data_IF_653953833340
#
_entry.id   IF_653953833340
#
_cell.length_a   1.000
_cell.length_b   1.000
_cell.length_c   1.000
_cell.angle_alpha   90.00
_cell.angle_beta   90.00
_cell.angle_gamma   90.00
#
_symmetry.space_group_name_H-M   'P 1'
#
loop_
_entity.id
_entity.type
_entity.pdbx_description
1 polymer ?
#
# COMPACT_ATOMS: atom_id res chain seq x y z
N UNK A 1 -5.01 -41.36 64.25
CA UNK A 1 -4.46 -41.23 63.00
C UNK A 1 -4.65 -39.90 62.34
N UNK A 2 -4.08 -39.04 62.27
CA UNK A 2 -3.79 -37.77 62.09
C UNK A 2 -3.80 -37.98 60.42
N UNK A 3 -4.81 -37.05 59.68
CA UNK A 3 -4.14 -36.68 58.08
C UNK A 3 -4.08 -35.40 58.02
N UNK A 4 -2.11 -35.36 57.68
CA UNK A 4 -2.02 -33.83 57.12
C UNK A 4 -2.44 -33.69 56.09
N UNK A 5 -3.62 -32.74 56.00
CA UNK A 5 -3.61 -32.52 53.89
C UNK A 5 -2.27 -30.90 53.73
N UNK A 6 -1.78 -31.53 53.06
CA UNK A 6 -0.55 -30.43 52.25
C UNK A 6 -1.58 -29.21 51.03
N UNK A 7 -1.72 -28.49 51.60
CA UNK A 7 -2.50 -27.45 50.75
C UNK A 7 -0.90 -26.72 50.07
N UNK A 8 -1.10 -27.34 48.30
CA UNK A 8 -0.36 -26.77 47.30
C UNK A 8 -0.53 -25.39 47.19
N UNK A 9 0.26 -23.83 47.15
CA UNK A 9 0.04 -22.74 47.26
C UNK A 9 -0.03 -22.70 45.52
N UNK A 10 -0.50 -22.71 44.60
CA UNK A 10 -0.11 -22.17 43.44
C UNK A 10 -0.11 -20.82 43.16
N UNK A 11 1.23 -20.58 43.11
CA UNK A 11 1.47 -18.64 43.03
C UNK A 11 0.86 -19.04 41.06
N UNK A 12 0.19 -18.61 40.82
CA UNK A 12 -0.30 -17.79 39.38
C UNK A 12 0.43 -16.18 39.07
N UNK A 13 1.02 -16.50 39.10
CA UNK A 13 2.20 -15.15 37.86
C UNK A 13 1.56 -14.50 37.21
N UNK A 14 0.74 -13.47 37.41
CA UNK A 14 -0.15 -12.61 36.58
C UNK A 14 0.94 -11.74 35.71
N UNK A 15 1.49 -12.30 34.69
CA UNK A 15 2.55 -11.36 33.89
C UNK A 15 1.39 -10.20 33.08
N UNK A 16 1.94 -9.53 33.46
CA UNK A 16 1.38 -8.09 32.56
C UNK A 16 1.28 -8.20 30.85
N UNK A 17 -0.13 -8.46 29.97
CA UNK A 17 0.61 -8.27 28.73
C UNK A 17 0.49 -6.90 28.59
N UNK A 18 1.70 -6.42 28.64
CA UNK A 18 2.55 -4.51 28.07
C UNK A 18 1.67 -4.67 26.54
N UNK A 19 0.37 -3.90 26.18
CA UNK A 19 0.40 -3.90 24.98
C UNK A 19 0.76 -2.76 24.87
N UNK A 20 2.13 -2.69 24.00
CA UNK A 20 3.25 -1.70 23.58
C UNK A 20 2.27 -1.14 22.04
N UNK A 21 1.22 0.18 22.19
CA UNK A 21 0.79 0.41 21.25
C UNK A 21 2.09 0.96 20.13
N UNK A 22 1.64 -0.03 19.09
CA UNK A 22 2.78 0.33 17.70
C UNK A 22 3.01 1.96 17.32
N UNK A 23 4.53 2.11 17.71
CA UNK A 23 5.04 3.33 17.49
C UNK A 23 4.78 3.88 15.79
N UNK A 24 4.14 5.31 15.80
CA UNK A 24 4.37 5.98 14.59
C UNK A 24 5.18 6.63 14.31
N UNK A 25 6.04 6.75 13.54
CA UNK A 25 7.35 7.76 13.49
C UNK A 25 6.41 8.76 12.40
N UNK A 26 7.29 10.13 12.59
CA UNK A 26 6.69 10.74 11.53
C UNK A 26 8.10 11.35 11.01
N UNK A 27 8.14 11.52 9.39
CA UNK A 27 9.19 12.32 8.88
C UNK A 27 8.90 12.44 7.72
N UNK A 28 10.15 13.94 7.42
CA UNK A 28 9.66 14.67 6.22
C UNK A 28 10.23 14.23 5.10
N UNK A 29 9.87 13.90 3.77
CA UNK A 29 11.13 13.05 2.89
C UNK A 29 11.15 14.11 1.75
N UNK A 30 12.03 14.48 1.20
CA UNK A 30 12.11 15.83 0.07
C UNK A 30 12.05 14.63 -0.97
N UNK A 31 10.74 15.06 -1.54
CA UNK A 31 10.37 14.42 -3.34
C UNK A 31 11.13 15.06 -4.47
N UNK A 32 11.47 14.02 -5.30
CA UNK A 32 12.76 15.18 -6.44
C UNK A 32 11.99 16.13 -7.36
N UNK A 33 10.47 16.40 -6.90
CA UNK A 33 10.09 17.67 -7.46
C UNK A 33 10.25 18.76 -6.16
N UNK A 34 11.52 18.53 -5.26
CA UNK A 34 11.65 19.68 -4.31
C UNK A 34 10.17 19.80 -2.86
N UNK A 35 8.96 18.68 -3.33
CA UNK A 35 8.19 19.03 -1.92
C UNK A 35 8.47 18.62 -0.29
N UNK A 36 8.21 18.82 0.15
CA UNK A 36 8.87 18.30 1.85
C UNK A 36 7.22 17.44 2.31
N UNK A 37 7.50 16.38 1.75
CA UNK A 37 6.37 15.18 1.87
C UNK A 37 6.28 14.97 3.83
N UNK A 38 5.29 15.15 4.23
CA UNK A 38 5.22 14.42 5.55
C UNK A 38 5.18 12.49 5.18
N UNK A 39 5.53 12.18 5.84
CA UNK A 39 6.28 10.42 6.04
C UNK A 39 5.40 10.30 7.47
N UNK A 40 4.66 9.05 7.41
CA UNK A 40 4.55 8.00 8.22
C UNK A 40 5.41 6.44 8.32
N UNK A 41 6.17 5.92 9.27
CA UNK A 41 7.06 5.00 9.22
C UNK A 41 7.13 3.93 10.64
N UNK A 42 6.34 2.97 10.49
CA UNK A 42 6.04 1.84 11.42
C UNK A 42 7.01 0.90 11.12
N UNK A 43 8.01 0.28 12.14
CA UNK A 43 8.67 -0.78 12.50
C UNK A 43 8.09 -1.77 13.08
N UNK A 44 8.51 -3.11 12.55
CA UNK A 44 8.48 -4.42 13.74
C UNK A 44 8.06 -3.82 15.26
N UNK A 45 7.95 -4.58 16.32
CA UNK A 45 7.59 -4.55 17.43
C UNK A 45 9.25 -5.24 18.01
N UNK A 46 9.58 -5.88 17.30
CA UNK A 46 11.06 -6.90 17.61
C UNK A 46 11.83 -5.96 17.40
N UNK A 47 12.25 -5.06 19.13
CA UNK A 47 13.10 -4.56 19.42
C UNK A 47 14.85 -4.99 19.48
N UNK A 48 15.28 -6.51 19.14
CA UNK A 48 16.03 -7.20 19.21
C UNK A 48 17.09 -7.50 17.92
N UNK A 49 16.59 -6.73 16.75
CA UNK A 49 17.40 -7.05 15.50
C UNK A 49 18.17 -5.45 14.91
N UNK A 50 19.18 -6.17 15.30
CA UNK A 50 20.29 -4.82 14.61
C UNK A 50 20.70 -5.14 12.84
N UNK A 51 20.03 -6.19 12.62
CA UNK A 51 19.77 -6.38 11.11
C UNK A 51 18.98 -5.86 10.31
N UNK A 52 19.52 -4.72 8.89
CA UNK A 52 18.94 -4.09 8.36
C UNK A 52 17.43 -4.53 7.93
N UNK A 53 16.26 -4.17 8.02
CA UNK A 53 14.75 -4.80 7.38
C UNK A 53 14.19 -4.93 6.23
N UNK A 54 13.03 -5.54 5.73
CA UNK A 54 13.12 -5.70 4.31
C UNK A 54 12.06 -4.00 4.71
N UNK A 55 11.39 -3.38 3.44
CA UNK A 55 10.81 -2.04 3.76
C UNK A 55 9.70 -2.15 2.50
N UNK A 56 8.37 -2.20 3.33
CA UNK A 56 7.12 -1.81 2.24
C UNK A 56 7.06 0.05 2.17
N UNK A 57 7.28 0.55 0.95
CA UNK A 57 6.77 1.51 0.63
C UNK A 57 5.43 1.61 -0.02
N UNK A 58 4.56 2.21 0.85
CA UNK A 58 3.16 2.18 0.30
C UNK A 58 2.50 2.91 0.10
N UNK A 59 1.55 3.43 -1.41
CA UNK A 59 1.01 4.13 -1.74
C UNK A 59 -0.25 4.42 -1.91
N UNK A 60 -1.14 5.16 -1.37
CA UNK A 60 -2.60 5.08 -1.37
C UNK A 60 -2.90 5.26 -2.41
N UNK A 61 -4.40 5.09 -2.37
CA UNK A 61 -5.25 5.52 -3.62
C UNK A 61 -5.82 7.12 -3.67
N UNK A 62 -6.94 7.57 -4.51
CA UNK A 62 -6.98 8.89 -4.55
C UNK A 62 -7.72 9.24 -3.35
N UNK A 63 -8.25 8.48 -2.24
CA UNK A 63 -8.82 8.81 -0.75
C UNK A 63 -7.95 9.55 0.02
N UNK A 64 -6.27 9.42 -0.33
CA UNK A 64 -5.53 9.72 0.45
C UNK A 64 -4.79 9.07 1.53
N UNK A 65 -4.21 9.19 2.65
CA UNK A 65 -3.74 8.54 3.52
C UNK A 65 -4.98 7.89 4.94
N UNK A 66 -5.40 9.38 5.15
CA UNK A 66 -6.16 9.50 6.39
C UNK A 66 -7.55 9.14 5.97
N UNK A 67 -7.93 9.10 7.14
CA UNK A 67 -9.66 8.90 7.18
C UNK A 67 -9.86 10.45 7.49
N UNK A 68 -11.37 10.74 6.21
CA UNK A 68 -11.31 12.18 6.41
C UNK A 68 -12.51 12.41 7.09
N UNK A 69 -13.47 11.58 8.11
CA UNK A 69 -14.71 11.14 8.66
C UNK A 69 -14.27 10.50 9.89
N UNK A 70 -15.94 10.76 10.79
CA UNK A 70 -15.46 9.78 12.17
C UNK A 70 -15.08 9.87 13.56
N UNK A 71 -14.65 8.84 14.15
CA UNK A 71 -13.74 9.07 15.13
C UNK A 71 -12.10 9.01 14.87
N UNK A 72 -11.73 8.64 13.74
CA UNK A 72 -10.47 8.31 12.84
C UNK A 72 -10.03 9.40 12.26
N UNK A 73 -10.67 10.09 12.36
CA UNK A 73 -10.64 11.63 11.04
C UNK A 73 -9.10 11.93 11.69
N UNK A 74 -8.00 12.18 10.63
CA UNK A 74 -6.47 12.33 10.92
C UNK A 74 -5.85 11.49 11.24
N UNK A 75 -6.25 10.19 11.38
CA UNK A 75 -5.54 8.94 11.69
C UNK A 75 -5.79 8.18 10.52
N UNK A 76 -4.29 7.04 10.44
CA UNK A 76 -4.41 6.14 9.12
C UNK A 76 -5.67 5.83 8.80
N UNK A 77 -6.51 5.92 7.82
CA UNK A 77 -7.79 4.91 7.56
C UNK A 77 -7.62 3.36 7.35
N UNK A 78 -9.06 3.20 7.61
CA UNK A 78 -8.76 1.36 7.77
C UNK A 78 -7.89 0.79 7.23
N UNK A 79 -7.87 0.93 5.61
CA UNK A 79 -6.77 -0.29 5.33
C UNK A 79 -5.88 0.30 5.57
N UNK A 80 -5.00 1.50 5.36
CA UNK A 80 -3.53 1.36 5.87
C UNK A 80 -3.76 1.12 7.59
N UNK A 81 -4.26 1.29 7.94
CA UNK A 81 -3.78 0.99 9.39
C UNK A 81 -3.68 -0.79 9.04
N UNK A 82 -4.78 -1.46 9.11
CA UNK A 82 -4.68 -2.75 8.88
C UNK A 82 -3.36 -3.60 8.37
N UNK A 83 -2.74 -2.94 6.73
CA UNK A 83 -1.49 -3.53 5.89
C UNK A 83 -0.74 -2.74 7.19
N UNK A 84 -0.71 -1.43 7.88
CA UNK A 84 0.22 -1.42 8.75
C UNK A 84 1.00 -3.10 9.97
N UNK A 85 -0.39 -2.62 10.37
CA UNK A 85 -0.56 -4.21 11.35
C UNK A 85 -0.21 -5.40 10.65
N UNK A 86 -0.30 -5.53 9.64
CA UNK A 86 0.02 -6.97 8.85
C UNK A 86 1.58 -6.74 8.54
N UNK A 87 1.98 -6.23 7.84
CA UNK A 87 2.77 -5.63 7.43
C UNK A 87 4.07 -5.76 8.79
N UNK A 88 3.62 -5.21 9.60
CA UNK A 88 4.86 -5.05 11.16
C UNK A 88 4.98 -6.72 11.57
N UNK A 89 3.84 -7.37 11.89
CA UNK A 89 3.37 -8.69 12.76
C UNK A 89 4.16 -9.61 11.66
N UNK A 90 4.51 -9.61 10.35
CA UNK A 90 5.73 -10.13 9.47
C UNK A 90 7.01 -9.65 9.30
N UNK A 91 7.04 -8.82 10.22
CA UNK A 91 9.12 -8.44 9.99
C UNK A 91 9.03 -7.09 9.16
N UNK A 92 8.56 -6.46 8.71
CA UNK A 92 8.40 -6.00 7.61
C UNK A 92 8.29 -4.14 7.92
N UNK A 93 8.81 -3.26 7.84
CA UNK A 93 9.02 -1.77 8.17
C UNK A 93 8.16 -1.24 7.02
N UNK A 94 7.15 -0.31 7.62
CA UNK A 94 6.40 0.18 6.45
C UNK A 94 6.12 1.85 6.28
N UNK A 95 6.62 2.33 5.30
CA UNK A 95 6.82 3.58 5.10
C UNK A 95 5.31 3.88 3.86
N UNK A 96 4.80 4.97 4.60
CA UNK A 96 3.70 6.01 4.12
C UNK A 96 4.44 7.34 3.33
N UNK A 97 4.36 7.53 2.28
CA UNK A 97 4.98 9.06 2.21
C UNK A 97 3.40 9.65 1.38
N UNK A 98 2.86 10.52 2.38
CA UNK A 98 1.69 11.64 1.90
C UNK A 98 1.89 12.44 0.74
N UNK A 99 1.39 12.20 -0.15
CA UNK A 99 1.70 12.77 -1.39
C UNK A 99 0.34 13.79 -1.72
N UNK A 100 -0.37 13.88 -0.72
CA UNK A 100 -1.29 14.67 -1.07
C UNK A 100 -1.26 15.91 0.44
N UNK A 101 -1.46 15.58 1.57
CA UNK A 101 -1.20 16.63 2.66
C UNK A 101 -0.61 17.77 2.40
N UNK A 102 0.91 17.51 2.56
CA UNK A 102 1.40 18.56 1.86
C UNK A 102 1.10 19.62 0.64
N UNK A 103 0.35 18.97 -0.40
CA UNK A 103 0.10 20.14 -1.45
C UNK A 103 -1.12 20.42 -1.49
N UNK A 104 -1.88 20.62 0.11
CA UNK A 104 -2.84 21.08 0.27
C UNK A 104 -4.13 20.26 0.12
N UNK A 105 -4.28 19.08 -0.28
CA UNK A 105 -5.19 17.92 -0.53
C UNK A 105 -5.62 17.10 0.27
N UNK A 106 -6.68 16.76 0.40
CA UNK A 106 -6.70 15.40 1.48
C UNK A 106 -7.67 14.08 0.52
N UNK A 107 -7.99 14.09 -0.83
CA UNK A 107 -8.74 13.83 -1.42
C UNK A 107 -9.15 13.85 -3.06
N UNK A 108 -8.79 13.29 -3.86
CA UNK A 108 -8.77 13.62 -5.56
C UNK A 108 -9.93 12.65 -6.19
N UNK A 109 -10.44 11.66 -5.34
CA UNK A 109 -11.41 10.98 -6.02
C UNK A 109 -12.74 11.38 -6.62
N UNK A 110 -13.27 12.52 -6.07
CA UNK A 110 -14.27 13.36 -6.74
C UNK A 110 -13.56 14.18 -7.40
N UNK A 111 -12.48 14.07 -8.21
CA UNK A 111 -11.99 15.04 -9.06
C UNK A 111 -12.18 14.12 -10.78
N UNK A 112 -12.43 15.05 -11.81
CA UNK A 112 -12.08 14.45 -13.35
C UNK A 112 -10.63 14.40 -13.27
N UNK A 113 -10.30 13.53 -13.65
CA UNK A 113 -8.45 12.77 -13.94
C UNK A 113 -8.08 14.56 -14.76
N UNK A 114 -8.92 15.22 -15.94
CA UNK A 114 -7.93 16.09 -16.29
C UNK A 114 -7.47 17.51 -15.23
N UNK A 115 -8.98 17.71 -14.09
CA UNK A 115 -8.88 19.13 -13.37
C UNK A 115 -8.13 18.58 -12.26
N UNK A 116 -7.10 16.86 -11.90
CA UNK A 116 -6.08 16.92 -10.91
C UNK A 116 -5.01 17.74 -10.97
N UNK A 117 -4.94 18.51 -9.97
CA UNK A 117 -3.83 18.79 -9.56
C UNK A 117 -2.38 18.20 -9.05
N UNK A 118 -2.25 17.39 -8.52
CA UNK A 118 -1.44 16.34 -7.97
C UNK A 118 -1.38 14.78 -8.83
N UNK A 119 -0.97 15.19 -9.97
CA UNK A 119 -0.62 14.03 -11.17
C UNK A 119 0.24 12.72 -10.58
N UNK A 120 0.06 11.93 -11.58
CA UNK A 120 1.01 10.59 -11.59
C UNK A 120 2.42 10.96 -11.46
N UNK A 121 2.70 12.38 -12.26
CA UNK A 121 4.05 12.40 -12.21
C UNK A 121 4.63 12.96 -10.84
N UNK A 122 3.88 13.99 -10.18
CA UNK A 122 4.69 14.34 -8.36
C UNK A 122 4.54 13.39 -7.97
N UNK A 123 3.44 12.28 -7.76
CA UNK A 123 3.90 10.71 -6.93
C UNK A 123 4.44 10.18 -6.85
N UNK A 124 5.05 9.82 -8.63
CA UNK A 124 6.23 9.21 -8.82
C UNK A 124 7.42 9.72 -8.43
N UNK A 125 7.66 11.18 -8.21
CA UNK A 125 8.96 12.02 -8.35
C UNK A 125 8.95 11.92 -6.52
N UNK A 126 7.65 11.80 -5.55
CA UNK A 126 7.50 11.19 -4.07
C UNK A 126 7.95 10.19 -3.69
N UNK A 127 8.20 8.68 -4.99
CA UNK A 127 8.63 7.26 -4.93
C UNK A 127 10.24 7.76 -4.68
N UNK A 128 10.31 8.38 -5.88
CA UNK A 128 11.77 8.59 -5.93
C UNK A 128 12.49 8.90 -4.87
N UNK A 129 11.93 10.25 -4.22
CA UNK A 129 12.49 10.92 -2.99
C UNK A 129 12.19 10.03 -1.70
N UNK A 130 11.45 8.95 -1.81
CA UNK A 130 11.06 8.16 -0.74
C UNK A 130 12.43 6.77 -0.82
N UNK A 131 12.76 6.39 -1.85
CA UNK A 131 13.58 5.62 -2.20
C UNK A 131 14.90 6.31 -1.77
N UNK A 132 15.41 7.75 -2.48
CA UNK A 132 16.80 8.25 -1.93
C UNK A 132 16.69 8.55 -0.50
N UNK A 133 15.65 8.94 0.25
CA UNK A 133 15.61 8.70 1.76
C UNK A 133 16.35 7.38 2.54
N UNK A 134 15.37 6.36 2.03
CA UNK A 134 15.59 4.84 2.24
C UNK A 134 17.23 4.90 2.11
N UNK A 135 17.97 4.97 0.92
CA UNK A 135 19.34 4.83 0.69
C UNK A 135 20.17 5.39 1.92
N UNK A 136 19.65 5.97 2.32
CA UNK A 136 20.58 6.91 3.49
C UNK A 136 20.31 6.01 5.10
N UNK A 137 19.29 5.03 5.01
CA UNK A 137 18.67 4.68 6.29
C UNK A 137 19.59 3.43 6.80
N UNK A 138 20.35 3.49 7.37
CA UNK A 138 21.11 1.69 7.92
C UNK A 138 20.45 0.59 8.88
N UNK A 139 18.97 0.92 8.64
CA UNK A 139 18.05 0.09 9.37
C UNK A 139 17.06 -0.60 8.28
N UNK A 140 17.41 -0.28 6.77
CA UNK A 140 16.74 -0.34 5.71
C UNK A 140 17.80 -1.10 5.17
N UNK A 141 17.04 -2.68 4.77
CA UNK A 141 17.90 -3.42 3.77
C UNK A 141 17.39 -3.23 1.91
N UNK A 142 18.55 -2.85 1.79
CA UNK A 142 18.11 -1.95 0.25
C UNK A 142 17.93 -2.77 -0.87
N UNK A 143 18.66 -4.33 -0.02
CA UNK A 143 17.69 -5.21 -1.51
C UNK A 143 16.43 -5.65 -1.08
N UNK A 144 15.59 -5.86 -0.13
CA UNK A 144 14.07 -5.82 0.39
C UNK A 144 13.53 -4.58 0.17
N UNK A 145 13.25 -3.88 -1.04
CA UNK A 145 12.59 -2.32 -0.88
C UNK A 145 11.28 -2.97 -1.37
N UNK A 146 10.23 -2.86 -1.53
CA UNK A 146 8.63 -3.26 -2.26
C UNK A 146 7.56 -2.28 -2.37
N UNK A 147 7.28 -1.63 -3.47
CA UNK A 147 6.50 -0.62 -3.48
C UNK A 147 5.25 -1.52 -3.93
N UNK A 148 4.17 -0.92 -2.70
CA UNK A 148 3.10 -1.26 -2.27
C UNK A 148 2.02 -0.13 -2.94
N UNK A 149 1.23 -0.59 -3.87
CA UNK A 149 -0.02 0.45 -4.18
C UNK A 149 -1.26 0.22 -4.28
N UNK A 150 -1.98 1.55 -4.16
CA UNK A 150 -3.82 0.75 -4.24
C UNK A 150 -4.76 1.93 -4.93
N UNK A 151 -5.03 1.77 -6.46
CA UNK A 151 -5.56 2.51 -7.24
C UNK A 151 -4.85 3.56 -7.52
N UNK A 152 -5.02 4.98 -7.38
CA UNK A 152 -4.18 5.84 -8.07
C UNK A 152 -2.45 5.53 -7.09
N UNK A 153 -2.62 5.18 -6.22
CA UNK A 153 -1.17 4.83 -5.64
C UNK A 153 -0.80 3.93 -6.77
N UNK A 154 -1.47 2.45 -7.00
CA UNK A 154 -1.15 1.82 -7.69
C UNK A 154 -0.87 2.20 -9.08
N UNK A 155 -1.42 2.41 -9.89
CA UNK A 155 -0.80 3.64 -10.59
C UNK A 155 0.39 4.08 -10.91
N UNK A 156 0.62 4.71 -9.90
CA UNK A 156 1.72 5.28 -9.29
C UNK A 156 3.03 4.39 -9.73
N UNK A 157 2.76 2.77 -8.75
CA UNK A 157 3.84 2.04 -8.71
C UNK A 157 4.16 1.88 -9.87
N UNK A 158 3.18 1.41 -11.04
CA UNK A 158 3.48 1.14 -12.46
C UNK A 158 4.49 2.45 -12.75
N UNK A 159 4.08 3.69 -12.82
CA UNK A 159 4.79 4.92 -13.42
C UNK A 159 6.54 4.47 -12.77
N UNK A 160 6.01 4.52 -11.43
CA UNK A 160 7.61 4.24 -10.95
C UNK A 160 8.78 3.40 -11.27
N UNK A 161 7.88 2.50 -11.75
CA UNK A 161 8.74 1.27 -12.25
C UNK A 161 9.21 0.80 -13.92
N UNK A 162 8.67 2.09 -14.56
CA UNK A 162 8.43 2.45 -15.94
C UNK A 162 9.81 2.54 -16.37
N UNK A 163 10.49 1.39 -16.77
CA UNK A 163 12.22 1.70 -17.45
C UNK A 163 12.24 2.71 -18.70
N UNK A 164 10.65 2.94 -19.20
CA UNK A 164 11.00 4.38 -20.35
C UNK A 164 11.19 5.39 -19.52
N UNK A 165 11.27 5.64 -18.29
CA UNK A 165 11.99 7.11 -17.44
C UNK A 165 13.19 6.80 -17.32
N UNK A 166 14.06 7.94 -17.46
CA UNK A 166 15.29 7.95 -17.66
C UNK A 166 15.64 7.45 -15.82
N UNK A 167 15.00 8.24 -15.16
CA UNK A 167 15.13 8.42 -13.37
C UNK A 167 14.76 7.22 -13.27
N UNK A 168 14.16 6.23 -13.79
CA UNK A 168 13.72 4.58 -13.47
C UNK A 168 15.26 3.60 -13.70
N UNK A 169 15.42 4.01 -14.52
CA UNK A 169 16.55 3.42 -15.54
C UNK A 169 18.35 3.63 -14.92
N UNK A 170 18.37 4.23 -14.57
CA UNK A 170 19.60 5.10 -13.86
C UNK A 170 19.81 5.31 -12.43
N UNK A 171 18.22 4.74 -11.51
CA UNK A 171 18.58 4.31 -9.86
C UNK A 171 19.41 3.56 -9.46
N UNK A 172 20.00 4.52 -8.22
CA UNK A 172 20.99 3.19 -7.43
C UNK A 172 20.17 2.54 -6.61
N UNK A 173 18.97 2.67 -5.98
CA UNK A 173 18.31 1.85 -5.29
C UNK A 173 17.40 1.61 -6.09
N UNK A 174 17.10 0.31 -6.60
CA UNK A 174 15.85 -0.63 -7.52
C UNK A 174 15.17 -0.67 -6.01
N UNK A 175 13.45 -1.05 -6.18
CA UNK A 175 12.89 -1.59 -5.28
C UNK A 175 13.04 -3.13 -5.99
N UNK A 176 12.99 -4.25 -5.31
CA UNK A 176 13.04 -5.60 -5.05
C UNK A 176 11.86 -6.15 -6.42
N UNK A 177 9.97 -5.29 -6.13
CA UNK A 177 9.11 -5.60 -6.69
C UNK A 177 8.39 -4.46 -6.60
N UNK A 178 7.57 -4.30 -7.32
CA UNK A 178 6.26 -3.78 -7.27
C UNK A 178 4.76 -4.55 -7.28
N UNK A 179 3.60 -4.33 -6.09
CA UNK A 179 2.84 -5.10 -6.06
C UNK A 179 1.64 -4.13 -6.00
N UNK A 180 0.51 -4.25 -7.01
CA UNK A 180 -0.75 -3.57 -7.18
C UNK A 180 -1.93 -3.85 -6.77
N UNK A 181 -2.90 -3.07 -6.03
CA UNK A 181 -4.30 -3.85 -6.08
C UNK A 181 -5.02 -2.75 -6.83
N UNK A 182 -5.84 -3.15 -7.75
CA UNK A 182 -6.51 -2.61 -8.80
C UNK A 182 -6.43 -1.34 -9.75
N UNK A 183 -4.64 -1.68 -9.92
CA UNK A 183 -4.39 0.00 -10.39
C UNK A 183 -5.05 0.50 -11.98
N UNK A 184 -5.12 1.88 -12.22
CA UNK A 184 -5.20 2.07 -13.10
C UNK A 184 -4.34 1.81 -14.49
N UNK A 185 -4.60 0.72 -15.40
CA UNK A 185 -3.45 0.36 -16.29
C UNK A 185 -3.43 1.01 -17.75
N UNK A 186 -4.77 1.71 -18.17
CA UNK A 186 -5.49 2.14 -19.84
C UNK A 186 -3.77 3.18 -20.37
N UNK A 187 -3.48 3.87 -19.27
CA UNK A 187 -2.27 5.06 -19.82
C UNK A 187 -0.85 4.33 -20.15
N UNK A 188 -0.65 3.29 -18.63
CA UNK A 188 0.66 2.34 -19.13
C UNK A 188 0.40 1.30 -20.29
N UNK A 189 -0.71 0.80 -20.59
CA UNK A 189 -0.62 0.03 -21.95
C UNK A 189 -0.77 0.88 -23.53
N UNK A 190 -1.33 2.00 -23.36
CA UNK A 190 -0.82 2.82 -24.18
C UNK A 190 0.34 3.69 -24.56
N UNK A 191 1.23 3.74 -23.05
CA UNK A 191 2.23 4.30 -23.26
C UNK A 191 4.02 3.46 -23.82
N UNK A 192 3.13 2.16 -23.84
CA UNK A 192 4.13 0.55 -23.95
C UNK A 192 5.46 0.84 -22.41
N UNK A 193 4.58 0.74 -21.73
CA UNK A 193 4.87 0.51 -20.54
C UNK A 193 5.94 -0.91 -20.40
N UNK A 194 7.30 -0.37 -19.61
CA UNK A 194 8.45 -2.07 -19.41
C UNK A 194 8.88 -2.07 -18.02
N UNK A 195 8.25 -3.02 -17.56
CA UNK A 195 8.58 -2.69 -16.00
C UNK A 195 10.40 -3.00 -15.91
N UNK A 196 10.76 -1.94 -14.98
CA UNK A 196 12.27 -2.36 -14.56
C UNK A 196 12.30 -3.48 -13.72
N UNK A 197 11.48 -3.75 -13.27
CA UNK A 197 11.41 -5.15 -11.76
C UNK A 197 9.76 -5.98 -11.56
N UNK A 198 10.42 -6.98 -11.01
CA UNK A 198 8.99 -7.97 -11.01
C UNK A 198 7.94 -6.92 -10.63
N UNK A 199 6.39 -7.17 -11.67
CA UNK A 199 4.93 -6.97 -11.34
C UNK A 199 4.51 -7.62 -11.17
N UNK A 200 3.22 -7.70 -10.14
CA UNK A 200 2.52 -8.11 -9.39
C UNK A 200 1.14 -7.71 -9.14
N UNK A 201 -0.30 -7.77 -9.74
CA UNK A 201 -1.27 -6.78 -10.05
C UNK A 201 -2.60 -8.28 -9.05
N UNK A 202 -2.98 -7.04 -8.25
CA UNK A 202 -4.41 -8.08 -7.17
C UNK A 202 -5.67 -7.28 -8.35
N UNK A 203 -6.03 -7.24 -8.64
CA UNK A 203 -7.16 -7.23 -9.65
C UNK A 203 -9.07 -7.27 -9.15
N UNK A 204 -9.76 -6.57 -8.99
CA UNK A 204 -11.22 -7.09 -8.69
C UNK A 204 -11.63 -7.14 -9.82
N UNK A 205 -12.31 -8.05 -10.11
CA UNK A 205 -13.08 -8.67 -11.48
C UNK A 205 -14.51 -7.44 -11.75
N UNK A 206 -15.11 -7.03 -10.59
CA UNK A 206 -16.40 -6.17 -10.97
C UNK A 206 -15.95 -4.60 -11.28
N UNK A 207 -14.50 -4.48 -11.06
CA UNK A 207 -14.03 -2.98 -11.23
C UNK A 207 -14.57 -2.42 -11.79
N UNK A 208 -15.56 -1.41 -11.69
CA UNK A 208 -16.12 -0.29 -12.89
C UNK A 208 -15.39 0.85 -12.54
N UNK A 209 -14.47 1.01 -11.47
CA UNK A 209 -13.93 2.16 -11.78
C UNK A 209 -12.12 2.16 -12.48
N UNK A 210 -11.58 0.99 -12.11
CA UNK A 210 -10.44 0.69 -12.75
C UNK A 210 -10.99 -0.35 -13.52
N UNK A 211 -11.27 -0.84 -14.70
CA UNK A 211 -11.50 -2.54 -14.79
C UNK A 211 -10.20 -2.96 -15.06
N UNK A 212 -10.27 -4.65 -14.82
CA UNK A 212 -9.17 -5.25 -14.95
C UNK A 212 -8.81 -5.32 -16.22
N UNK A 213 -9.54 -5.24 -17.17
CA UNK A 213 -9.09 -5.66 -18.84
C UNK A 213 -7.79 -5.27 -19.23
N UNK A 214 -7.71 -3.48 -19.12
CA UNK A 214 -6.55 -3.25 -19.41
C UNK A 214 -5.26 -3.38 -18.53
N UNK A 215 -5.39 -4.15 -17.27
CA UNK A 215 -4.77 -4.43 -16.39
C UNK A 215 -3.96 -5.68 -16.84
N UNK A 216 -4.86 -6.57 -16.91
CA UNK A 216 -4.76 -8.47 -17.35
C UNK A 216 -4.20 -8.54 -18.87
N UNK A 217 -4.34 -7.00 -19.60
CA UNK A 217 -3.52 -6.78 -21.27
C UNK A 217 -2.73 -6.74 -21.00
N UNK A 218 -2.08 -5.47 -19.86
CA UNK A 218 -0.25 -5.14 -19.70
C UNK A 218 0.56 -6.13 -19.58
N UNK A 219 -0.71 -6.83 -18.29
CA UNK A 219 0.14 -8.24 -17.83
C UNK A 219 1.10 -9.22 -18.47
N UNK A 220 -0.21 -9.50 -19.44
CA UNK A 220 0.34 -10.63 -21.00
C UNK A 220 1.38 -9.47 -21.30
N UNK A 221 1.54 -8.45 -22.23
CA UNK A 221 2.29 -8.05 -22.78
C UNK A 221 3.86 -7.90 -22.42
N UNK A 222 4.04 -7.40 -20.90
CA UNK A 222 5.09 -7.31 -19.98
C UNK A 222 5.74 -8.63 -19.40
N UNK A 223 4.78 -9.73 -19.36
CA UNK A 223 5.07 -11.53 -18.70
C UNK A 223 4.97 -10.94 -16.89
N UNK A 224 4.18 -9.79 -16.42
CA UNK A 224 3.81 -9.68 -14.62
C UNK A 224 2.62 -10.73 -14.89
N UNK A 225 2.97 -10.99 -13.45
CA UNK A 225 2.05 -12.02 -12.58
C UNK A 225 0.46 -10.99 -12.33
N UNK A 226 -0.24 -11.66 -11.92
CA UNK A 226 -1.71 -10.70 -12.10
C UNK A 226 -2.86 -12.01 -11.09
N UNK A 227 -3.87 -11.58 -10.26
CA UNK A 227 -4.41 -12.15 -9.80
C UNK A 227 -5.56 -12.19 -9.87
N UNK A 228 -6.70 -12.26 -10.15
CA UNK A 228 -8.25 -11.68 -9.98
C UNK A 228 -9.20 -12.41 -9.53
N UNK A 229 -9.81 -12.06 -8.54
CA UNK A 229 -10.54 -11.96 -7.39
C UNK A 229 -11.80 -11.94 -8.00
N UNK A 230 -13.21 -13.04 -7.73
CA UNK A 230 -14.40 -12.51 -8.21
C UNK A 230 -15.23 -11.88 -7.44
N UNK A 231 -16.46 -12.10 -7.84
CA UNK A 231 -17.23 -10.94 -7.10
C UNK A 231 -16.88 -9.79 -6.75
N UNK A 232 -15.87 -8.93 -7.06
CA UNK A 232 -15.32 -7.97 -5.95
C UNK A 232 -14.77 -6.41 -6.70
N UNK A 233 -15.66 -5.56 -6.07
CA UNK A 233 -15.39 -4.27 -6.93
C UNK A 233 -14.32 -3.50 -6.14
N UNK A 234 -14.11 -2.31 -6.81
CA UNK A 234 -12.83 -1.28 -6.13
C UNK A 234 -13.12 -1.35 -4.42
N UNK A 235 -11.79 -0.85 -4.38
CA UNK A 235 -11.83 -1.28 -2.94
C UNK A 235 -12.01 -2.30 -2.25
N UNK A 236 -11.92 -3.62 -2.63
CA UNK A 236 -12.44 -4.80 -2.09
C UNK A 236 -11.70 -5.42 -0.92
N UNK A 237 -10.41 -5.38 -1.09
CA UNK A 237 -9.36 -5.23 0.13
C UNK A 237 -9.68 -4.61 1.86
N UNK A 238 -10.41 -3.81 1.28
CA UNK A 238 -10.41 -2.57 2.44
C UNK A 238 -11.35 -3.58 3.69
N UNK A 239 -10.76 -3.47 5.25
CA UNK A 239 -11.42 -4.36 5.93
C UNK A 239 -12.57 -4.10 6.69
N UNK A 240 -13.01 -2.76 6.39
CA UNK A 240 -14.45 -1.98 6.43
C UNK A 240 -15.10 -1.74 5.48
N UNK A 241 -16.69 -1.84 5.61
CA UNK A 241 -17.49 -0.80 5.05
C UNK A 241 -18.11 -1.95 3.56
N UNK A 242 -19.33 -1.81 3.51
CA UNK A 242 -20.13 -2.95 2.76
C UNK A 242 -19.52 -1.83 1.51
N UNK A 243 -20.34 -2.85 0.37
CA UNK A 243 -20.05 -2.23 -1.19
C UNK A 243 -21.32 -1.17 -0.88
N UNK A 244 -20.65 -0.28 -1.72
CA UNK A 244 -21.94 0.94 -2.15
C UNK A 244 -21.55 1.88 -3.67
N UNK A 245 -22.39 1.94 -4.07
CA UNK A 245 -22.22 2.98 -5.78
C UNK A 245 -21.58 4.41 -4.86
N UNK A 246 -20.80 4.72 -5.11
CA UNK A 246 -20.47 6.27 -4.97
C UNK A 246 -20.41 7.49 -6.10
N UNK A 247 -21.58 7.73 -6.14
CA UNK A 247 -22.36 8.87 -7.19
C UNK A 247 -20.92 10.28 -7.43
N UNK A 248 -20.08 10.23 -6.16
CA UNK A 248 -19.36 11.83 -6.46
C UNK A 248 -18.37 11.07 -7.19
N UNK A 249 -18.24 10.56 -7.67
CA UNK A 249 -16.68 9.96 -8.64
C UNK A 249 -17.26 10.05 -9.92
N UNK A 250 -16.63 10.79 -10.41
CA UNK A 250 -16.81 11.40 -12.05
C UNK A 250 -16.17 10.76 -12.84
N UNK A 251 -15.32 9.79 -12.77
CA UNK A 251 -14.43 8.73 -13.18
C UNK A 251 -15.00 7.51 -13.38
N UNK A 252 -14.40 6.51 -14.31
CA UNK A 252 -15.31 5.15 -14.20
C UNK A 252 -15.51 4.59 -15.46
N UNK A 253 -15.43 3.36 -16.16
CA UNK A 253 -16.19 2.96 -17.31
C UNK A 253 -17.78 3.53 -17.65
N UNK A 254 -18.02 4.17 -16.61
CA UNK A 254 -19.73 4.95 -17.10
C UNK A 254 -19.69 6.39 -16.41
N UNK A 255 -18.57 7.49 -16.94
CA UNK A 255 -18.47 8.43 -16.92
C UNK A 255 -20.07 9.10 -16.03
N UNK A 256 -19.86 10.08 -14.94
CA UNK A 256 -21.26 10.39 -13.78
C UNK A 256 -22.09 9.88 -13.68
N UNK A 257 -22.36 8.83 -13.40
CA UNK A 257 -22.75 7.37 -13.27
C UNK A 257 -22.33 6.54 -11.38
N UNK A 258 -21.59 7.26 -11.38
CA UNK A 258 -20.46 6.38 -10.49
C UNK A 258 -19.78 5.15 -10.37
N UNK A 259 -19.55 5.04 -9.33
CA UNK A 259 -18.66 3.22 -9.13
C UNK A 259 -19.01 2.40 -8.07
N UNK A 260 -18.90 1.34 -8.14
CA UNK A 260 -18.69 0.44 -6.52
C UNK A 260 -17.40 0.50 -6.34
N UNK A 261 -18.00 0.30 -5.11
CA UNK A 261 -16.60 0.46 -3.92
C UNK A 261 -17.19 -0.19 -2.87
N UNK A 262 -16.06 -1.26 -2.26
CA UNK A 262 -16.04 -2.15 -0.69
C UNK A 262 -15.52 -2.96 -0.69
N UNK A 263 -15.99 -3.35 0.70
CA UNK A 263 -15.06 -4.57 1.25
C UNK A 263 -15.67 -5.94 0.31
N UNK A 264 -15.17 -7.18 0.27
CA UNK A 264 -15.72 -8.41 0.03
C UNK A 264 -14.81 -9.22 0.82
N UNK A 265 -15.28 -9.57 1.77
CA UNK A 265 -15.26 -10.42 3.24
C UNK A 265 -14.24 -11.74 2.78
N UNK A 266 -14.94 -11.88 1.80
CA UNK A 266 -13.98 -13.30 0.99
C UNK A 266 -12.65 -13.15 0.43
N UNK A 267 -12.59 -12.26 -0.37
CA UNK A 267 -11.40 -12.27 -1.57
C UNK A 267 -10.59 -10.64 -0.68
N UNK A 268 -10.77 -10.28 -0.02
CA UNK A 268 -10.43 -9.35 0.23
C UNK A 268 -8.80 -9.81 1.17
N UNK A 269 -9.36 -11.07 2.35
CA UNK A 269 -8.60 -11.25 2.94
C UNK A 269 -7.53 -12.12 2.15
N UNK A 270 -7.93 -13.37 1.52
CA UNK A 270 -7.49 -13.85 0.55
C UNK A 270 -6.01 -13.01 -0.47
N UNK A 271 -6.77 -11.69 -1.11
CA UNK A 271 -5.77 -11.00 -1.43
C UNK A 271 -4.65 -10.73 -0.39
N UNK A 272 -4.91 -10.22 0.70
CA UNK A 272 -3.35 -10.17 1.79
C UNK A 272 -2.96 -11.48 2.10
N UNK A 273 -3.33 -12.35 1.90
CA UNK A 273 -2.62 -13.74 2.07
C UNK A 273 -1.70 -13.78 0.89
N UNK A 274 -2.38 -13.32 -0.30
CA UNK A 274 -1.68 -13.66 -1.51
C UNK A 274 -0.39 -12.79 -1.41
N UNK A 275 -0.42 -11.45 -1.49
CA UNK A 275 0.62 -10.45 -0.75
C UNK A 275 1.72 -10.97 0.20
N UNK A 276 1.52 -11.42 0.85
CA UNK A 276 2.11 -11.57 1.88
C UNK A 276 3.24 -13.26 1.36
N UNK A 277 2.33 -14.01 0.52
CA UNK A 277 3.21 -14.87 -0.16
C UNK A 277 3.62 -14.95 -1.05
N UNK A 278 3.47 -13.88 -1.85
CA UNK A 278 4.39 -12.66 -3.13
C UNK A 278 5.70 -12.33 -2.27
N UNK A 279 5.30 -11.21 -0.89
CA UNK A 279 6.56 -11.15 -0.56
C UNK A 279 7.69 -11.85 0.21
N UNK A 280 7.38 -12.95 0.67
CA UNK A 280 8.09 -14.30 0.99
C UNK A 280 8.82 -15.01 0.01
N UNK A 281 8.03 -15.31 -1.35
CA UNK A 281 8.87 -15.82 -2.23
C UNK A 281 10.00 -14.78 -3.19
N UNK A 282 9.63 -13.31 -2.71
CA UNK A 282 10.64 -12.26 -3.57
C UNK A 282 11.78 -12.64 -3.01
N UNK A 283 12.04 -13.04 -1.47
CA UNK A 283 13.34 -13.03 -0.84
C UNK A 283 13.94 -14.21 -0.69
N UNK A 284 12.97 -15.32 -0.81
CA UNK A 284 13.73 -17.02 -1.01
C UNK A 284 14.52 -17.16 -1.87
#
# INVERSE_FOLDING_TARGET
MTHLIKIWLVCIFYVPWICFGQEIEKHVIVSTDSTQLKALLLHPNSMLSTQPRPVIVALHGCGGLYSTSGVNRGKLNPRHAGMAQLMTANGYSILFPDSFSTRGESSLCSQKFSSRKIKQSHRSDDVDGALLWLETQPWADASKIVLLGWSHGGSTALRSIDANRQIVASRRLQPSAAITFYPGCSDALKDNFRPQIPLVMMLAELDDWTPPGPCIQLAKNVGASYFVYPDSYHDFDNPVGAVRLRNDVPNGVNPGKGVHVGRNPITGPQAWDQLLLTLRKQWE
#
